data_IF_961152171812
#
_entry.id   IF_961152171812
#
_cell.length_a   1.000
_cell.length_b   1.000
_cell.length_c   1.000
_cell.angle_alpha   90.00
_cell.angle_beta   90.00
_cell.angle_gamma   90.00
#
_symmetry.space_group_name_H-M   'P 1'
#
loop_
_entity.id
_entity.type
_entity.pdbx_description
1 polymer ?
#
# COMPACT_ATOMS: atom_id res chain seq x y z
N UNK A 1 10.37 -4.84 -23.76
CA UNK A 1 10.68 -6.00 -23.28
C UNK A 1 12.67 -5.74 -22.62
N UNK A 2 12.97 -5.10 -21.81
CA UNK A 2 13.97 -4.81 -20.83
C UNK A 2 14.00 -5.35 -19.88
N UNK A 3 13.41 -6.59 -19.57
CA UNK A 3 14.36 -6.83 -18.29
C UNK A 3 15.73 -6.03 -18.02
N UNK A 4 15.58 -5.66 -16.78
CA UNK A 4 16.51 -4.94 -15.65
C UNK A 4 17.17 -5.62 -15.08
N UNK A 5 18.65 -5.86 -14.82
CA UNK A 5 19.16 -6.85 -14.03
C UNK A 5 19.13 -6.08 -12.63
N UNK A 6 18.71 -6.42 -11.44
CA UNK A 6 18.79 -6.05 -10.43
C UNK A 6 20.00 -6.63 -9.76
N UNK A 7 21.27 -5.81 -9.40
CA UNK A 7 22.01 -6.11 -8.87
C UNK A 7 22.21 -5.50 -7.20
N UNK A 8 21.62 -6.62 -6.85
CA UNK A 8 21.45 -6.44 -5.05
C UNK A 8 20.45 -7.70 -4.70
N UNK A 9 20.85 -7.86 -3.22
CA UNK A 9 21.02 -9.03 -2.83
C UNK A 9 19.08 -9.53 -2.20
N UNK A 10 19.62 -10.62 -2.92
CA UNK A 10 17.99 -11.44 -2.91
C UNK A 10 18.37 -12.48 -0.99
N UNK A 11 17.75 -12.08 -0.31
CA UNK A 11 17.88 -12.81 1.17
C UNK A 11 17.51 -11.84 2.03
N UNK A 12 16.77 -12.93 3.31
CA UNK A 12 16.12 -12.81 4.35
C UNK A 12 17.38 -11.40 5.42
N UNK A 13 16.38 -10.58 6.07
CA UNK A 13 17.27 -9.83 7.21
C UNK A 13 16.40 -10.52 8.42
N UNK A 14 16.94 -11.01 9.37
CA UNK A 14 16.51 -11.20 10.61
C UNK A 14 15.37 -12.66 10.39
N UNK A 15 15.51 -13.11 9.57
CA UNK A 15 14.32 -14.29 9.39
C UNK A 15 13.05 -13.50 8.67
N UNK A 16 13.06 -12.34 8.32
CA UNK A 16 11.70 -11.93 8.04
C UNK A 16 11.93 -11.89 6.60
N UNK A 17 11.15 -12.66 6.06
CA UNK A 17 10.77 -13.06 4.44
C UNK A 17 10.58 -11.43 4.07
N UNK A 18 11.21 -10.54 3.49
CA UNK A 18 11.15 -9.55 2.42
C UNK A 18 10.81 -10.25 1.25
N UNK A 19 9.53 -10.90 0.76
CA UNK A 19 9.70 -11.68 -0.22
C UNK A 19 9.09 -10.56 -1.54
N UNK A 20 9.70 -9.32 -1.37
CA UNK A 20 10.32 -8.57 -2.60
C UNK A 20 11.13 -7.79 -2.71
N UNK A 21 11.63 -6.66 -3.40
CA UNK A 21 12.86 -6.48 -4.19
C UNK A 21 13.57 -5.51 -2.76
N UNK A 22 14.54 -5.63 -1.96
CA UNK A 22 15.72 -5.07 -0.91
C UNK A 22 16.49 -4.25 -2.05
N UNK A 23 16.61 -3.24 -1.87
CA UNK A 23 17.23 -2.22 -2.15
C UNK A 23 17.87 -1.82 -1.21
N UNK A 24 19.50 -2.02 -0.85
CA UNK A 24 20.28 -1.41 0.36
C UNK A 24 21.46 -0.33 -0.07
N UNK A 25 21.89 0.04 0.37
CA UNK A 25 22.84 1.52 0.12
C UNK A 25 23.84 1.45 -0.83
N UNK A 26 23.66 2.56 -1.69
CA UNK A 26 24.40 2.78 -3.26
C UNK A 26 24.07 1.37 -4.29
N UNK A 27 22.87 1.31 -4.19
CA UNK A 27 22.19 0.75 -5.44
C UNK A 27 21.25 1.25 -6.22
N UNK A 28 21.54 1.24 -7.28
CA UNK A 28 20.93 1.88 -8.21
C UNK A 28 19.79 1.19 -9.03
N UNK A 29 18.86 1.63 -8.70
CA UNK A 29 17.73 0.13 -9.67
C UNK A 29 16.90 1.08 -10.52
N UNK A 30 16.76 0.32 -11.48
CA UNK A 30 15.74 1.28 -12.54
C UNK A 30 14.53 0.06 -12.70
N UNK A 31 13.45 0.68 -12.01
CA UNK A 31 12.15 -0.38 -12.05
C UNK A 31 10.88 0.22 -12.56
N UNK A 32 10.84 0.50 -14.07
CA UNK A 32 10.01 0.32 -14.96
C UNK A 32 9.32 -1.87 -15.81
N UNK A 33 8.08 -1.04 -15.43
CA UNK A 33 6.97 -2.12 -16.41
C UNK A 33 7.20 -3.51 -15.71
N UNK A 34 8.15 -3.56 -14.42
CA UNK A 34 8.45 -5.10 -14.02
C UNK A 34 7.27 -5.77 -13.03
N UNK A 35 7.34 -7.45 -13.45
CA UNK A 35 6.33 -8.04 -12.52
C UNK A 35 7.18 -8.26 -11.19
N UNK A 36 6.45 -7.79 -9.83
CA UNK A 36 7.90 -8.18 -8.71
C UNK A 36 6.40 -9.21 -8.59
N UNK A 37 7.44 -10.81 -7.70
CA UNK A 37 6.55 -11.72 -7.45
C UNK A 37 6.82 -11.80 -6.35
N UNK A 38 5.76 -13.50 -5.28
CA UNK A 38 6.85 -13.42 -4.02
C UNK A 38 6.07 -12.90 -2.66
N UNK A 39 5.82 -11.58 -3.06
CA UNK A 39 6.29 -10.44 -2.22
C UNK A 39 4.79 -10.26 -0.73
N UNK A 40 4.68 -11.13 0.03
CA UNK A 40 3.67 -11.42 1.17
C UNK A 40 3.71 -10.24 2.33
N UNK A 41 5.13 -9.49 2.36
CA UNK A 41 5.73 -8.58 2.99
C UNK A 41 5.53 -7.00 2.13
N UNK A 42 5.37 -7.22 0.51
CA UNK A 42 5.47 -5.92 -0.10
C UNK A 42 7.29 -6.25 -0.62
N UNK A 43 7.07 -4.80 -1.06
CA UNK A 43 8.47 -3.97 -1.48
C UNK A 43 9.16 -3.30 -0.52
N UNK A 44 10.18 -3.44 0.07
CA UNK A 44 10.93 -2.81 1.05
C UNK A 44 12.38 -2.26 0.55
N UNK A 45 12.04 -0.65 0.05
CA UNK A 45 13.73 -0.05 0.13
C UNK A 45 14.47 0.70 1.26
N UNK A 46 15.71 0.18 1.37
CA UNK A 46 16.38 0.56 2.49
C UNK A 46 17.19 1.45 2.27
N UNK A 47 17.63 2.61 2.81
CA UNK A 47 18.31 3.92 2.51
C UNK A 47 19.35 4.41 3.53
N UNK A 48 20.86 4.55 3.81
CA UNK A 48 20.94 5.09 4.89
C UNK A 48 22.78 5.11 5.07
N UNK A 49 22.84 5.02 6.15
CA UNK A 49 24.71 5.10 6.58
C UNK A 49 25.46 3.67 6.31
N UNK A 50 26.34 3.75 5.28
CA UNK A 50 27.25 2.38 5.61
C UNK A 50 28.37 2.84 6.92
N UNK A 51 28.25 2.30 7.42
CA UNK A 51 30.06 1.82 8.16
C UNK A 51 30.86 1.31 8.15
N UNK A 52 32.16 2.31 6.97
CA UNK A 52 33.00 1.86 6.58
C UNK A 52 34.43 1.35 7.68
N UNK A 53 34.73 -0.12 7.73
CA UNK A 53 35.59 0.23 8.54
C UNK A 53 37.07 0.05 8.12
N UNK A 54 37.60 1.71 7.73
CA UNK A 54 38.96 1.38 7.02
C UNK A 54 40.36 0.71 7.57
N UNK A 55 40.91 0.25 7.15
CA UNK A 55 42.21 -0.54 7.54
C UNK A 55 43.21 0.20 8.44
N UNK A 56 42.85 1.75 8.03
CA UNK A 56 43.99 2.46 9.22
C UNK A 56 43.62 2.16 10.41
N UNK A 57 44.63 2.14 11.40
CA UNK A 57 44.46 2.60 12.63
C UNK A 57 44.72 3.33 13.05
N UNK A 58 43.90 4.32 14.12
CA UNK A 58 44.05 5.61 15.01
C UNK A 58 45.60 5.13 15.67
N UNK A 59 46.25 5.90 15.37
CA UNK A 59 47.98 5.57 16.04
C UNK A 59 48.25 5.79 17.18
N UNK A 60 46.87 6.41 18.12
CA UNK A 60 46.83 6.61 19.32
C UNK A 60 46.12 5.59 20.27
N UNK A 61 45.02 5.04 19.59
CA UNK A 61 44.23 4.10 20.11
C UNK A 61 44.25 2.24 19.46
N UNK A 62 44.87 2.25 18.91
CA UNK A 62 45.44 0.88 17.81
C UNK A 62 43.63 0.28 16.94
N UNK A 63 42.86 1.02 17.17
CA UNK A 63 41.03 0.61 16.77
C UNK A 63 41.63 1.10 15.83
N UNK A 64 40.64 0.43 14.67
CA UNK A 64 40.14 0.96 13.71
C UNK A 64 39.68 2.20 13.04
N UNK A 65 39.76 3.00 12.07
CA UNK A 65 38.74 4.12 11.85
C UNK A 65 37.28 3.54 11.41
N UNK A 66 36.53 4.31 12.32
CA UNK A 66 35.18 4.24 11.28
C UNK A 66 35.37 5.42 10.79
N UNK A 67 34.69 5.44 9.44
CA UNK A 67 34.42 6.34 8.74
C UNK A 67 32.53 6.62 8.35
N UNK A 68 32.19 7.11 8.74
CA UNK A 68 30.57 7.13 8.63
C UNK A 68 30.04 7.81 7.52
N UNK A 69 29.93 7.03 6.22
CA UNK A 69 29.37 7.79 4.91
C UNK A 69 27.74 7.28 4.40
N UNK A 70 26.77 8.25 4.22
CA UNK A 70 25.70 8.40 4.11
C UNK A 70 25.81 7.73 2.52
N UNK A 71 25.21 6.96 2.09
CA UNK A 71 24.95 6.29 0.63
C UNK A 71 23.45 6.08 0.75
N UNK A 72 22.87 6.76 -0.44
CA UNK A 72 21.30 6.56 -0.96
C UNK A 72 20.94 5.53 -1.88
N UNK A 73 20.02 5.11 -1.46
CA UNK A 73 19.36 4.09 -2.72
C UNK A 73 18.74 5.31 -3.65
N UNK A 74 18.95 4.71 -5.22
CA UNK A 74 18.11 5.32 -5.98
C UNK A 74 17.12 4.42 -6.94
N UNK A 75 15.92 5.20 -7.31
CA UNK A 75 14.78 4.29 -7.34
C UNK A 75 14.34 5.16 -8.77
N UNK A 76 14.29 4.58 -9.76
CA UNK A 76 14.00 5.29 -11.45
C UNK A 76 14.77 6.61 -11.41
N UNK A 77 15.79 7.35 -11.06
CA UNK A 77 16.61 8.30 -11.00
C UNK A 77 16.48 9.16 -9.72
N UNK A 78 15.81 9.10 -9.13
CA UNK A 78 15.57 10.10 -7.76
C UNK A 78 16.17 8.86 -6.84
N UNK A 79 17.16 9.62 -5.91
CA UNK A 79 18.04 9.53 -4.89
C UNK A 79 16.93 9.99 -3.67
N UNK A 80 16.93 8.70 -2.67
CA UNK A 80 16.21 9.10 -1.89
C UNK A 80 17.11 9.84 -0.46
N UNK A 81 16.50 11.19 0.09
CA UNK A 81 17.31 11.83 0.92
C UNK A 81 16.57 11.68 1.80
N UNK A 82 14.70 12.00 1.65
CA UNK A 82 13.84 12.27 2.77
C UNK A 82 12.65 12.07 2.21
N UNK A 83 11.61 12.26 2.95
CA UNK A 83 10.31 11.75 2.94
C UNK A 83 9.70 12.45 1.75
N UNK A 84 10.20 13.44 0.97
CA UNK A 84 9.94 14.28 0.07
C UNK A 84 10.23 13.07 -1.81
N UNK A 85 11.40 13.14 -1.36
CA UNK A 85 12.00 12.00 -2.19
C UNK A 85 11.48 10.49 -1.86
N UNK A 86 11.72 10.25 -1.10
CA UNK A 86 10.54 8.79 -0.46
C UNK A 86 9.23 9.13 -1.73
N UNK A 87 8.43 9.57 -1.18
CA UNK A 87 7.47 9.75 -1.83
C UNK A 87 7.64 9.56 -3.51
N UNK A 88 8.64 10.13 -3.93
CA UNK A 88 8.26 10.96 -5.44
C UNK A 88 8.44 9.01 -5.75
N UNK A 89 10.09 8.27 -5.04
CA UNK A 89 10.34 7.20 -5.69
C UNK A 89 9.25 5.98 -5.03
N UNK A 90 8.70 6.06 -4.25
CA UNK A 90 7.56 5.40 -3.57
C UNK A 90 6.56 4.87 -4.62
N UNK A 91 6.02 5.95 -5.06
CA UNK A 91 5.05 6.63 -5.74
C UNK A 91 4.93 5.95 -7.98
N UNK A 92 6.48 6.03 -7.69
CA UNK A 92 6.95 5.74 -8.96
C UNK A 92 7.18 4.02 -8.90
N UNK A 93 7.42 3.24 -8.12
CA UNK A 93 7.57 1.64 -7.72
C UNK A 93 6.05 1.35 -7.89
N UNK A 94 5.10 2.08 -7.00
CA UNK A 94 3.49 1.55 -7.52
C UNK A 94 3.15 1.23 -8.64
N UNK A 95 3.16 2.90 -9.18
CA UNK A 95 2.52 3.53 -10.51
C UNK A 95 3.27 2.40 -11.51
N UNK A 96 4.62 1.94 -11.64
CA UNK A 96 5.35 1.97 -12.78
C UNK A 96 5.32 0.40 -13.05
N UNK A 97 4.90 -0.50 -11.55
CA UNK A 97 5.34 -1.81 -11.67
C UNK A 97 4.21 -2.93 -11.12
N UNK A 98 4.24 -4.18 -11.73
CA UNK A 98 2.92 -4.92 -11.03
C UNK A 98 3.44 -5.76 -9.62
N UNK A 99 2.86 -6.15 -8.89
CA UNK A 99 3.64 -6.64 -7.46
C UNK A 99 2.46 -7.96 -7.47
N UNK A 100 3.22 -8.86 -7.02
CA UNK A 100 2.07 -9.86 -7.39
C UNK A 100 2.54 -11.26 -5.92
N UNK A 101 1.31 -12.05 -5.33
CA UNK A 101 0.36 -11.86 -5.13
C UNK A 101 0.08 -10.45 -4.94
N UNK A 102 -0.97 -9.82 -5.38
CA UNK A 102 -1.85 -8.76 -4.70
C UNK A 102 -1.67 -8.70 -3.36
N UNK A 103 -0.68 -7.92 -1.90
CA UNK A 103 -0.74 -8.50 -1.06
C UNK A 103 -1.84 -8.14 -0.13
N UNK A 104 -2.06 -9.02 0.48
CA UNK A 104 -3.82 -8.96 1.23
C UNK A 104 -4.32 -7.94 1.32
N UNK A 105 -5.53 -7.61 1.23
CA UNK A 105 -5.67 -5.74 0.95
C UNK A 105 -5.55 -5.42 2.45
N UNK A 106 -4.85 -4.23 2.16
CA UNK A 106 -4.90 -3.38 3.46
C UNK A 106 -3.07 -3.84 3.94
N UNK A 107 -2.65 -4.77 3.66
CA UNK A 107 -0.44 -5.37 3.55
C UNK A 107 -0.30 -4.59 2.64
N UNK A 108 0.82 -3.87 3.52
CA UNK A 108 2.02 -2.90 3.05
C UNK A 108 2.59 -3.27 1.43
N UNK A 109 2.41 -2.32 0.67
CA UNK A 109 3.17 -2.61 -1.14
C UNK A 109 4.25 -2.10 -0.99
N UNK A 110 4.68 -0.47 -0.72
CA UNK A 110 5.83 -0.88 -0.83
C UNK A 110 5.76 1.04 0.89
N UNK A 111 7.21 -0.06 1.32
CA UNK A 111 7.55 0.80 2.45
C UNK A 111 9.22 1.49 2.07
N UNK A 112 9.75 2.26 2.48
CA UNK A 112 10.94 3.01 2.21
C UNK A 112 11.39 3.31 4.11
N UNK A 113 12.64 3.47 3.90
CA UNK A 113 13.14 2.70 5.35
C UNK A 113 14.49 3.35 5.37
N UNK A 114 14.97 4.81 6.49
CA UNK A 114 15.96 5.14 6.33
C UNK A 114 16.64 4.10 7.50
N UNK A 115 17.71 3.40 7.45
CA UNK A 115 18.38 2.43 7.88
C UNK A 115 20.22 2.95 8.77
N UNK A 116 19.84 4.58 8.91
CA UNK A 116 20.99 5.34 9.83
C UNK A 116 21.01 4.68 10.87
N UNK A 117 19.86 4.00 11.85
CA UNK A 117 20.26 3.28 12.80
C UNK A 117 19.57 1.73 12.26
N UNK A 118 20.57 1.05 12.79
CA UNK A 118 20.12 -0.71 12.28
C UNK A 118 19.07 -1.09 13.09
N UNK A 119 18.73 -0.49 14.56
CA UNK A 119 18.22 -0.94 15.40
C UNK A 119 17.11 -0.68 15.64
N UNK A 120 16.54 0.77 14.72
CA UNK A 120 15.42 2.03 14.83
C UNK A 120 15.07 2.26 13.55
N UNK A 121 14.91 1.74 12.50
CA UNK A 121 14.30 1.79 10.80
C UNK A 121 13.15 2.96 11.29
N UNK A 122 13.58 4.09 10.57
CA UNK A 122 12.66 5.47 10.76
C UNK A 122 11.70 5.31 8.61
N UNK A 123 10.79 5.46 9.11
CA UNK A 123 9.70 5.22 8.15
C UNK A 123 9.74 6.98 7.13
N UNK A 124 10.00 6.71 5.32
CA UNK A 124 10.10 8.23 4.81
C UNK A 124 9.00 7.89 3.94
N UNK A 125 8.62 6.31 3.57
CA UNK A 125 7.27 6.34 3.13
C UNK A 125 6.83 4.76 3.18
N UNK A 126 5.32 4.65 3.11
CA UNK A 126 4.26 3.86 3.13
C UNK A 126 3.45 3.88 2.28
N UNK A 127 3.14 2.52 1.79
CA UNK A 127 1.54 2.40 0.69
C UNK A 127 1.28 1.25 1.20
N UNK A 128 0.28 1.08 1.11
CA UNK A 128 -0.34 -0.28 0.78
C UNK A 128 -0.85 -1.03 -0.51
N UNK A 129 -0.99 -2.29 -0.48
CA UNK A 129 -1.53 -2.48 -2.22
C UNK A 129 -2.86 -2.17 -2.15
N UNK A 130 -3.52 -2.12 -3.24
CA UNK A 130 -4.79 -1.96 -3.83
C UNK A 130 -5.54 -0.91 -4.44
N UNK A 131 -5.93 -1.03 -5.92
CA UNK A 131 -6.76 0.22 -6.47
C UNK A 131 -7.60 -0.65 -5.77
N UNK A 132 -9.10 0.21 -4.75
CA UNK A 132 -10.29 -0.66 -4.56
C UNK A 132 -10.78 0.18 -5.84
N UNK A 133 -10.80 -0.97 -6.98
CA UNK A 133 -12.26 -1.37 -8.12
C UNK A 133 -13.35 -1.37 -7.07
N UNK A 134 -14.23 -1.31 -7.21
CA UNK A 134 -15.36 -1.28 -6.57
C UNK A 134 -16.22 -2.49 -7.20
N UNK A 135 -16.11 -3.54 -6.39
CA UNK A 135 -16.88 -4.40 -6.52
C UNK A 135 -18.49 -4.12 -7.51
N UNK A 136 -18.56 -5.26 -8.70
CA UNK A 136 -20.09 -5.28 -8.68
C UNK A 136 -21.16 -5.49 -8.10
N UNK A 137 -22.12 -3.82 -7.66
CA UNK A 137 -23.11 -4.36 -6.82
C UNK A 137 -24.45 -4.75 -7.39
N UNK A 138 -24.66 -5.70 -6.45
CA UNK A 138 -26.36 -6.58 -6.49
C UNK A 138 -27.24 -5.57 -5.86
N UNK A 139 -28.41 -5.29 -6.94
CA UNK A 139 -28.91 -4.56 -6.29
C UNK A 139 -30.48 -5.72 -5.54
N UNK A 140 -30.83 -5.68 -4.63
CA UNK A 140 -32.46 -6.01 -3.84
C UNK A 140 -33.07 -6.40 -5.05
N UNK A 141 -33.54 -7.36 -5.01
CA UNK A 141 -34.85 -7.90 -5.72
C UNK A 141 -35.69 -8.69 -4.94
N UNK A 142 -36.22 -8.54 -3.70
CA UNK A 142 -36.82 -9.34 -2.98
C UNK A 142 -37.46 -8.19 -1.79
N UNK A 143 -38.76 -8.44 -1.82
CA UNK A 143 -39.54 -7.37 -0.76
C UNK A 143 -38.67 -5.64 -0.62
N UNK A 144 -38.80 -5.43 -1.74
CA UNK A 144 -38.69 -3.72 -2.21
C UNK A 144 -39.89 -2.91 -2.12
N UNK A 145 -40.28 -3.40 -0.71
CA UNK A 145 -41.15 -2.46 -0.34
C UNK A 145 -41.35 -1.03 0.45
N UNK A 146 -42.02 -0.12 0.49
CA UNK A 146 -42.39 0.67 1.58
C UNK A 146 -42.25 0.05 2.89
N UNK A 147 -41.41 0.68 3.69
CA UNK A 147 -41.13 0.14 5.09
C UNK A 147 -40.08 -0.97 5.29
N UNK A 148 -39.62 -1.72 4.46
CA UNK A 148 -38.57 -2.56 4.36
C UNK A 148 -37.78 -1.97 4.08
N UNK A 149 -36.03 -2.37 4.63
CA UNK A 149 -34.78 -1.82 4.12
C UNK A 149 -34.77 -2.67 3.15
N UNK A 150 -33.37 -1.98 2.20
CA UNK A 150 -33.09 -2.94 0.97
C UNK A 150 -31.41 -2.86 1.06
N UNK A 151 -31.27 -4.33 0.67
CA UNK A 151 -30.12 -5.09 0.66
C UNK A 151 -29.27 -4.72 -0.44
N UNK A 152 -27.70 -4.10 -0.66
CA UNK A 152 -27.10 -3.76 -1.65
C UNK A 152 -25.97 -5.23 -1.32
N UNK A 153 -25.98 -6.07 -2.25
CA UNK A 153 -25.24 -7.04 -2.05
C UNK A 153 -23.68 -7.02 -2.96
N UNK A 154 -22.46 -7.53 -2.43
CA UNK A 154 -21.43 -7.77 -3.84
C UNK A 154 -20.22 -8.84 -2.78
N UNK A 155 -19.33 -9.12 -3.47
CA UNK A 155 -18.13 -10.19 -3.59
C UNK A 155 -17.93 -9.29 -2.28
N UNK A 156 -17.49 -9.72 -1.18
CA UNK A 156 -17.03 -9.52 -0.45
C UNK A 156 -15.20 -9.06 -0.78
N UNK A 157 -14.95 -7.74 -0.19
CA UNK A 157 -13.62 -7.61 -0.53
C UNK A 157 -13.28 -6.69 1.17
N UNK A 158 -12.57 -6.91 2.08
CA UNK A 158 -12.43 -6.35 3.26
C UNK A 158 -11.76 -4.74 2.86
N UNK A 159 -10.58 -4.32 2.28
CA UNK A 159 -10.65 -3.02 2.35
C UNK A 159 -11.44 -2.19 1.38
N UNK A 160 -11.97 -2.74 0.49
CA UNK A 160 -12.96 -1.57 -0.08
C UNK A 160 -14.33 -1.39 0.72
N UNK A 161 -14.77 -2.86 1.32
CA UNK A 161 -15.33 -2.47 2.27
C UNK A 161 -15.53 -1.53 3.55
N UNK A 162 -14.09 -1.70 3.89
CA UNK A 162 -13.58 -0.68 5.25
C UNK A 162 -13.10 0.38 4.91
N UNK A 163 -13.23 0.69 2.66
CA UNK A 163 -13.07 2.51 2.50
C UNK A 163 -14.00 2.91 2.57
N UNK A 164 -15.82 2.12 2.38
CA UNK A 164 -16.81 3.07 2.33
C UNK A 164 -17.21 4.38 3.86
N UNK A 165 -16.66 4.88 2.77
CA UNK A 165 -16.90 6.56 3.81
C UNK A 165 -17.84 7.21 3.90
N UNK A 166 -18.94 7.17 2.82
CA UNK A 166 -19.92 7.76 2.18
C UNK A 166 -21.14 6.26 2.01
N UNK A 167 -22.28 6.37 2.02
CA UNK A 167 -23.64 5.67 1.27
C UNK A 167 -24.52 7.07 1.45
N UNK A 168 -25.19 7.75 -0.29
CA UNK A 168 -25.28 8.56 -0.68
C UNK A 168 -26.93 7.79 -1.63
N UNK A 169 -28.30 8.40 -1.36
CA UNK A 169 -29.86 7.63 -1.11
C UNK A 169 -29.95 9.10 -2.41
N UNK A 170 -30.44 9.16 -3.69
CA UNK A 170 -30.59 9.83 -4.63
C UNK A 170 -29.94 11.51 -4.02
N UNK A 171 -28.62 11.15 -4.09
CA UNK A 171 -27.46 12.59 -3.80
C UNK A 171 -27.23 12.97 -2.44
N UNK A 172 -28.13 12.58 -1.51
CA UNK A 172 -28.23 12.79 0.08
C UNK A 172 -27.30 11.62 0.87
N UNK A 173 -26.06 12.21 1.33
CA UNK A 173 -25.82 11.39 2.51
C UNK A 173 -26.41 10.94 3.58
N UNK A 174 -26.37 9.36 3.89
CA UNK A 174 -26.76 8.69 4.81
C UNK A 174 -26.27 8.51 6.16
N UNK A 175 -26.58 8.71 7.32
CA UNK A 175 -26.02 8.73 8.55
C UNK A 175 -25.49 7.00 8.58
N UNK A 176 -24.68 6.84 8.99
CA UNK A 176 -23.80 5.43 9.53
C UNK A 176 -24.23 5.21 10.35
N UNK A 177 -24.87 3.64 10.64
CA UNK A 177 -25.37 3.31 11.80
C UNK A 177 -26.74 3.42 12.35
N UNK A 178 -26.96 4.31 11.74
CA UNK A 178 -28.75 4.69 11.32
C UNK A 178 -29.65 4.80 10.60
N UNK A 179 -29.28 5.03 9.29
CA UNK A 179 -29.62 5.36 8.47
C UNK A 179 -29.36 4.02 7.28
N UNK A 180 -27.71 3.27 7.34
CA UNK A 180 -27.17 2.63 7.02
C UNK A 180 -26.14 1.86 7.63
N UNK A 181 -25.94 0.67 7.06
CA UNK A 181 -24.81 -0.36 7.92
C UNK A 181 -23.93 -1.40 6.82
N UNK A 182 -23.04 -1.20 6.71
CA UNK A 182 -22.06 -1.86 6.20
C UNK A 182 -21.43 -3.16 6.77
N UNK A 183 -21.73 -3.86 6.07
CA UNK A 183 -21.12 -5.46 6.46
C UNK A 183 -20.42 -6.22 5.73
N UNK A 184 -19.48 -7.42 5.50
CA UNK A 184 -19.30 -8.24 5.06
C UNK A 184 -20.19 -8.51 3.51
N UNK A 185 -19.53 -7.98 2.39
CA UNK A 185 -20.70 -8.66 1.33
C UNK A 185 -21.59 -7.42 1.17
N UNK A 186 -21.98 -6.86 2.14
CA UNK A 186 -23.38 -6.03 2.13
C UNK A 186 -23.50 -4.47 2.63
N UNK A 187 -24.02 -3.79 2.40
CA UNK A 187 -24.64 -2.38 2.51
C UNK A 187 -26.10 -2.67 2.70
N UNK A 188 -26.37 -2.77 4.08
CA UNK A 188 -28.23 -2.72 4.38
C UNK A 188 -28.65 -0.76 4.19
N UNK A 189 -29.48 -0.42 3.68
CA UNK A 189 -29.90 0.72 3.82
C UNK A 189 -31.80 0.87 4.67
N UNK A 190 -31.89 1.52 5.71
CA UNK A 190 -32.65 1.46 6.54
C UNK A 190 -34.09 1.55 5.99
N UNK A 191 -35.01 1.11 6.07
CA UNK A 191 -36.82 1.36 5.59
C UNK A 191 -36.94 2.95 5.76
N UNK A 192 -36.63 3.45 7.06
CA UNK A 192 -36.79 4.47 7.18
C UNK A 192 -36.37 6.07 6.36
N UNK A 193 -35.08 5.61 5.79
CA UNK A 193 -34.43 6.73 4.84
C UNK A 193 -35.60 6.33 3.46
N UNK A 194 -36.24 5.44 2.90
CA UNK A 194 -37.42 5.84 1.88
C UNK A 194 -38.78 6.43 2.24
N UNK A 195 -38.43 7.74 1.62
CA UNK A 195 -39.89 8.65 1.65
C UNK A 195 -41.09 8.03 0.89
N UNK A 196 -40.53 8.03 -0.35
CA UNK A 196 -41.83 7.68 -1.86
C UNK A 196 -40.83 5.81 -2.12
N UNK A 197 -41.90 5.67 -3.28
CA UNK A 197 -41.50 4.14 -3.88
C UNK A 197 -40.84 4.63 -5.27
N UNK A 198 -39.51 4.64 -5.39
CA UNK A 198 -39.38 4.96 -6.91
C UNK A 198 -38.70 3.30 -7.28
N UNK A 199 -38.11 2.90 -8.71
CA UNK A 199 -37.51 1.82 -9.34
C UNK A 199 -35.48 2.86 -8.82
N UNK A 200 -35.04 2.14 -8.27
CA UNK A 200 -33.79 2.51 -8.34
C UNK A 200 -32.74 1.43 -8.93
N UNK A 201 -32.56 2.52 -9.69
CA UNK A 201 -30.84 1.44 -10.70
C UNK A 201 -29.90 1.15 -9.75
N UNK A 202 -29.25 0.37 -9.58
CA UNK A 202 -28.13 0.31 -8.94
C UNK A 202 -26.64 1.75 -9.41
N UNK A 203 -26.52 2.26 -10.53
CA UNK A 203 -26.38 3.57 -10.92
C UNK A 203 -26.50 4.75 -10.01
N UNK A 204 -27.35 4.78 -9.12
CA UNK A 204 -28.04 5.66 -8.36
C UNK A 204 -27.37 5.59 -7.14
N UNK A 205 -26.89 4.86 -6.78
CA UNK A 205 -25.71 4.63 -4.81
C UNK A 205 -24.58 5.27 -5.45
N UNK A 206 -23.86 6.35 -5.18
CA UNK A 206 -22.64 6.63 -5.61
C UNK A 206 -21.63 6.37 -4.04
N UNK A 207 -20.65 5.61 -4.15
CA UNK A 207 -20.05 5.30 -2.99
C UNK A 207 -19.35 6.36 -2.61
#
# INVERSE_FOLDING_TARGET
MSNNTIKGYQGLINGSSSAGVLLKDDVNASLNDNTIGGCTEGVKVLTGDTVDYKTGTDMTTWQPILTQETVYAQVNGTTILDSVSAETAGVALVSGNVITPPIAEGVLAVDILNGADPVNLAVLYHSASGSLEPPDLSADTTNNSLGQPIDITFTDDSAWTGAIMSVSLDGTALTAGSQYTVSAGKITIAAASFSTVKDFAPDAIIV
#
